data_IF_761904202718
#
_entry.id   IF_761904202718
#
_cell.length_a   1.000
_cell.length_b   1.000
_cell.length_c   1.000
_cell.angle_alpha   90.00
_cell.angle_beta   90.00
_cell.angle_gamma   90.00
#
_symmetry.space_group_name_H-M   'P 1'
#
loop_
_entity.id
_entity.type
_entity.pdbx_description
1 polymer ?
#
# COMPACT_ATOMS: atom_id res chain seq x y z
N UNK A 1 28.40 -40.37 54.05
CA UNK A 1 28.42 -40.62 53.02
C UNK A 1 28.47 -39.57 52.21
N UNK A 2 29.61 -38.32 52.11
CA UNK A 2 30.27 -38.59 50.40
C UNK A 2 29.38 -38.08 49.57
N UNK A 3 30.41 -37.12 48.57
CA UNK A 3 31.11 -36.07 48.78
C UNK A 3 31.20 -34.89 47.66
N UNK A 4 31.47 -33.65 47.93
CA UNK A 4 32.09 -32.76 46.92
C UNK A 4 31.59 -32.36 45.52
N UNK A 5 31.72 -30.82 45.80
CA UNK A 5 31.39 -29.84 45.05
C UNK A 5 32.78 -29.67 44.70
N UNK A 6 33.46 -28.65 44.27
CA UNK A 6 33.02 -27.52 43.05
C UNK A 6 33.84 -27.24 41.71
N UNK A 7 33.44 -26.56 41.08
CA UNK A 7 34.24 -25.22 40.49
C UNK A 7 34.88 -24.98 39.18
N UNK A 8 34.80 -24.76 37.98
CA UNK A 8 35.39 -23.99 37.15
C UNK A 8 36.49 -24.15 35.67
N UNK A 9 36.37 -23.52 35.03
CA UNK A 9 36.93 -23.77 33.59
C UNK A 9 37.13 -24.66 32.30
N UNK A 10 37.72 -24.60 31.30
CA UNK A 10 38.20 -23.53 30.03
C UNK A 10 37.93 -24.16 29.03
N UNK A 11 38.12 -23.00 28.00
CA UNK A 11 39.14 -23.54 26.92
C UNK A 11 39.64 -24.54 26.11
N UNK A 12 38.94 -25.00 25.14
CA UNK A 12 39.83 -24.39 23.61
C UNK A 12 39.31 -25.41 22.33
N UNK A 13 39.23 -25.62 21.26
CA UNK A 13 40.40 -25.31 20.25
C UNK A 13 39.90 -24.43 18.85
N UNK A 14 39.88 -23.33 18.56
CA UNK A 14 40.74 -23.26 17.38
C UNK A 14 40.13 -23.36 16.18
N UNK A 15 40.76 -22.63 15.17
CA UNK A 15 41.24 -21.47 14.93
C UNK A 15 40.02 -21.43 13.07
N UNK A 16 40.88 -19.83 12.19
CA UNK A 16 41.38 -19.03 12.34
C UNK A 16 40.62 -17.72 11.32
N UNK A 17 40.16 -16.75 11.89
CA UNK A 17 41.14 -15.46 11.33
C UNK A 17 40.70 -14.73 10.06
N UNK A 18 40.01 -13.94 10.83
CA UNK A 18 40.08 -12.30 9.97
C UNK A 18 41.60 -11.67 9.67
N UNK A 19 41.44 -11.17 8.68
CA UNK A 19 42.34 -10.03 8.15
C UNK A 19 42.39 -9.62 7.43
N UNK A 20 42.09 -8.38 6.57
CA UNK A 20 43.13 -7.45 6.52
C UNK A 20 41.51 -6.57 5.62
N UNK A 21 41.47 -5.31 6.10
CA UNK A 21 40.98 -3.67 4.98
C UNK A 21 42.21 -3.01 6.18
N UNK A 22 43.20 -2.21 5.05
CA UNK A 22 43.58 -1.26 5.37
C UNK A 22 45.03 -0.49 4.28
N UNK A 23 44.26 0.09 3.39
CA UNK A 23 44.73 1.56 3.33
C UNK A 23 45.96 1.98 2.44
N UNK A 24 45.72 2.94 1.54
CA UNK A 24 46.51 4.18 1.31
C UNK A 24 46.36 4.64 -0.02
N UNK A 25 45.92 5.94 -0.21
CA UNK A 25 45.87 6.96 -1.00
C UNK A 25 47.30 7.21 -2.10
N UNK A 26 47.12 7.59 -2.99
CA UNK A 26 48.21 8.76 -3.91
C UNK A 26 47.49 8.27 -5.17
N UNK A 27 47.92 9.34 -5.86
CA UNK A 27 47.38 10.16 -7.37
C UNK A 27 48.52 9.32 -8.26
N UNK A 28 47.82 9.59 -9.72
CA UNK A 28 48.30 9.99 -10.75
C UNK A 28 47.70 9.75 -12.26
N UNK A 29 46.97 10.56 -12.62
CA UNK A 29 47.27 10.27 -14.14
C UNK A 29 46.21 9.12 -15.12
N UNK A 30 45.19 10.16 -15.43
CA UNK A 30 44.17 9.53 -16.78
C UNK A 30 45.44 8.50 -18.26
N UNK A 31 44.80 8.13 -19.27
CA UNK A 31 43.98 8.69 -20.05
C UNK A 31 43.19 7.56 -20.45
N UNK A 32 41.85 8.11 -21.24
CA UNK A 32 40.73 8.17 -21.60
C UNK A 32 40.66 6.75 -22.95
N UNK A 33 39.27 5.66 -22.42
CA UNK A 33 39.54 5.17 -23.91
C UNK A 33 37.86 5.21 -23.94
N UNK A 34 37.09 6.12 -25.35
CA UNK A 34 36.08 6.31 -25.79
C UNK A 34 35.59 4.86 -26.65
N UNK A 35 34.69 3.79 -26.52
CA UNK A 35 34.30 3.62 -27.75
C UNK A 35 33.56 4.12 -28.57
N UNK A 36 33.62 4.91 -29.14
CA UNK A 36 32.76 4.94 -30.62
C UNK A 36 32.91 3.83 -31.50
N UNK A 37 31.33 3.18 -31.88
CA UNK A 37 30.95 2.32 -33.04
C UNK A 37 30.85 3.34 -33.75
N UNK A 38 31.55 3.62 -35.00
CA UNK A 38 31.17 4.21 -36.62
C UNK A 38 30.22 2.87 -37.07
N UNK A 39 28.77 3.42 -37.57
CA UNK A 39 28.23 2.56 -38.96
C UNK A 39 28.95 2.98 -39.95
N UNK A 40 29.57 1.67 -40.81
CA UNK A 40 29.51 1.80 -42.32
C UNK A 40 28.45 1.97 -42.89
N UNK A 41 27.76 2.39 -43.91
CA UNK A 41 26.88 2.49 -44.86
C UNK A 41 27.49 2.26 -46.10
N UNK A 42 26.80 1.38 -47.22
CA UNK A 42 26.62 1.17 -48.39
C UNK A 42 25.75 0.35 -48.73
N UNK A 43 25.21 -0.02 -49.94
CA UNK A 43 24.05 0.11 -50.28
C UNK A 43 23.15 -0.24 -50.96
N UNK A 44 21.86 0.30 -50.85
CA UNK A 44 20.42 -0.42 -51.39
C UNK A 44 19.83 -1.16 -52.62
N UNK A 45 19.38 -2.10 -52.34
CA UNK A 45 18.01 -2.90 -53.80
C UNK A 45 17.49 -3.86 -53.20
N UNK A 46 17.23 -4.31 -52.24
CA UNK A 46 16.56 -5.70 -52.21
C UNK A 46 15.93 -5.20 -51.24
N UNK A 47 15.65 -4.40 -50.12
CA UNK A 47 14.45 -3.52 -48.91
C UNK A 47 13.07 -3.42 -49.53
N UNK A 48 12.69 -3.19 -50.54
CA UNK A 48 11.56 -2.32 -50.61
C UNK A 48 10.58 -3.78 -50.98
N UNK A 49 10.61 -4.61 -51.20
CA UNK A 49 9.21 -5.89 -50.95
C UNK A 49 8.98 -5.96 -49.90
N UNK A 50 10.25 -6.62 -49.18
CA UNK A 50 9.84 -6.48 -47.31
C UNK A 50 9.26 -5.87 -46.69
N UNK A 51 9.28 -4.61 -46.39
CA UNK A 51 8.88 -3.25 -45.83
C UNK A 51 7.54 -3.28 -46.48
N UNK A 52 7.22 -3.67 -47.58
CA UNK A 52 5.12 -3.75 -47.91
C UNK A 52 4.91 -4.33 -47.29
N UNK A 53 5.46 -5.91 -46.99
CA UNK A 53 5.11 -7.02 -46.62
C UNK A 53 4.65 -6.79 -45.11
N UNK A 54 5.63 -6.14 -44.99
CA UNK A 54 5.77 -6.11 -43.62
C UNK A 54 4.78 -4.84 -42.49
N UNK A 55 4.63 -3.66 -43.62
CA UNK A 55 3.66 -2.60 -43.04
C UNK A 55 2.64 -2.93 -43.54
N UNK A 56 1.93 -3.76 -44.16
CA UNK A 56 0.85 -5.05 -44.63
C UNK A 56 0.45 -6.15 -43.50
N UNK A 57 1.16 -6.34 -42.70
CA UNK A 57 0.63 -7.44 -42.05
C UNK A 57 0.66 -6.53 -40.58
N UNK A 58 1.52 -5.53 -40.57
CA UNK A 58 1.32 -4.93 -39.01
C UNK A 58 -0.59 -3.96 -39.19
N UNK A 59 -0.24 -3.52 -40.43
CA UNK A 59 -1.61 -2.59 -40.68
C UNK A 59 -3.30 -3.73 -40.80
N UNK A 60 -2.87 -4.83 -41.21
CA UNK A 60 -3.84 -6.02 -41.04
C UNK A 60 -3.93 -6.55 -39.39
N UNK A 61 -3.12 -6.25 -38.84
CA UNK A 61 -3.21 -6.84 -37.00
C UNK A 61 -3.78 -5.47 -36.26
N UNK A 62 -3.63 -4.30 -36.87
CA UNK A 62 -4.77 -3.20 -36.50
C UNK A 62 -6.20 -3.07 -37.00
N UNK A 63 -6.21 -3.73 -38.09
CA UNK A 63 -7.35 -3.94 -38.86
C UNK A 63 -8.72 -4.97 -38.25
N UNK A 64 -7.76 -5.98 -37.85
CA UNK A 64 -8.44 -7.27 -37.17
C UNK A 64 -9.39 -6.61 -35.91
N UNK A 65 -9.89 -6.25 -36.27
CA UNK A 65 -11.07 -5.74 -35.73
C UNK A 65 -11.25 -6.49 -33.76
N UNK A 66 -10.39 -5.83 -33.16
CA UNK A 66 -10.88 -6.01 -31.91
C UNK A 66 -12.27 -6.17 -31.27
N UNK A 67 -12.66 -7.62 -30.57
CA UNK A 67 -14.17 -7.25 -30.19
C UNK A 67 -14.47 -6.60 -28.89
N UNK A 68 -13.42 -5.25 -28.31
CA UNK A 68 -13.19 -4.62 -28.02
C UNK A 68 -13.39 -3.33 -27.51
N UNK A 69 -13.88 -2.83 -28.89
CA UNK A 69 -13.64 -1.11 -29.03
C UNK A 69 -15.77 -0.98 -28.82
N UNK A 70 -16.44 -2.40 -29.30
CA UNK A 70 -17.52 -2.09 -28.41
C UNK A 70 -17.87 -2.44 -26.72
N UNK A 71 -16.51 -2.80 -26.53
CA UNK A 71 -16.64 -3.25 -24.62
C UNK A 71 -16.59 -1.93 -23.66
N UNK A 72 -15.76 -0.76 -24.61
CA UNK A 72 -15.52 0.50 -24.14
C UNK A 72 -16.17 1.40 -23.00
N UNK A 73 -17.33 0.60 -23.35
CA UNK A 73 -18.60 1.04 -22.73
C UNK A 73 -18.99 0.96 -21.18
N UNK A 74 -18.33 -0.56 -21.12
CA UNK A 74 -18.56 -1.18 -19.79
C UNK A 74 -17.79 -0.65 -18.58
N UNK A 75 -18.19 -0.36 -17.41
CA UNK A 75 -17.35 0.00 -16.62
C UNK A 75 -15.92 -0.88 -16.25
N UNK A 76 -15.05 -0.71 -15.80
CA UNK A 76 -14.07 -1.77 -15.96
C UNK A 76 -13.96 -2.72 -14.80
N UNK A 77 -14.66 -2.04 -13.35
CA UNK A 77 -15.13 -2.81 -12.36
C UNK A 77 -16.13 -3.86 -12.18
N UNK A 78 -16.41 -3.78 -13.32
CA UNK A 78 -18.10 -4.72 -13.01
C UNK A 78 -17.89 -5.93 -13.89
N UNK A 79 -16.58 -6.35 -15.09
CA UNK A 79 -16.37 -7.41 -15.92
C UNK A 79 -15.16 -8.00 -15.56
N UNK A 80 -14.68 -8.76 -15.74
CA UNK A 80 -13.29 -9.49 -16.16
C UNK A 80 -13.59 -10.45 -17.29
N UNK A 81 -11.75 -9.28 -18.24
CA UNK A 81 -11.40 -9.37 -18.90
C UNK A 81 -11.40 -10.64 -19.77
N UNK A 82 -11.94 -10.93 -20.84
CA UNK A 82 -12.32 -12.54 -21.28
C UNK A 82 -10.95 -13.28 -22.12
N UNK A 83 -10.23 -12.76 -22.39
CA UNK A 83 -9.05 -13.37 -22.32
C UNK A 83 -8.10 -13.62 -20.92
N UNK A 84 -8.58 -13.15 -20.03
CA UNK A 84 -8.03 -13.75 -18.76
C UNK A 84 -8.56 -14.47 -17.86
N UNK A 85 -9.80 -14.77 -18.62
CA UNK A 85 -10.64 -16.07 -18.02
C UNK A 85 -10.02 -17.70 -18.27
N UNK A 86 -9.93 -18.61 -17.60
CA UNK A 86 -9.63 -19.87 -18.31
C UNK A 86 -10.97 -20.92 -17.91
N UNK A 87 -11.04 -21.58 -18.66
CA UNK A 87 -12.20 -22.41 -19.04
C UNK A 87 -12.55 -23.56 -17.37
N UNK A 88 -11.68 -23.97 -17.09
CA UNK A 88 -12.40 -24.11 -15.71
C UNK A 88 -11.36 -23.89 -14.81
N UNK A 89 -11.68 -24.10 -13.26
CA UNK A 89 -9.71 -24.42 -12.09
C UNK A 89 -9.57 -25.51 -11.59
N UNK A 90 -8.03 -25.19 -12.55
CA UNK A 90 -7.28 -26.44 -12.43
C UNK A 90 -6.76 -27.09 -10.92
N UNK A 91 -7.07 -25.70 -9.98
CA UNK A 91 -7.21 -26.14 -7.99
C UNK A 91 -8.12 -26.90 -7.68
N UNK A 92 -7.22 -28.20 -7.09
CA UNK A 92 -8.85 -28.80 -6.21
C UNK A 92 -8.66 -28.39 -5.19
N UNK A 93 -10.04 -27.76 -4.78
CA UNK A 93 -10.13 -27.36 -3.20
C UNK A 93 -10.57 -28.55 -2.15
N UNK A 94 -9.70 -28.80 -1.21
CA UNK A 94 -10.10 -29.39 -0.13
C UNK A 94 -11.49 -29.55 0.46
N UNK A 95 -11.70 -27.88 0.72
CA UNK A 95 -13.19 -27.98 1.12
C UNK A 95 -13.69 -27.21 0.39
N UNK A 96 -14.69 -27.68 -0.87
CA UNK A 96 -15.37 -26.57 -1.95
C UNK A 96 -16.39 -25.68 -1.63
N UNK A 97 -16.94 -25.73 0.03
CA UNK A 97 -17.86 -24.33 0.63
C UNK A 97 -16.91 -23.11 0.65
N UNK A 98 -15.76 -23.45 0.68
CA UNK A 98 -14.50 -22.51 0.94
C UNK A 98 -14.50 -21.75 -0.35
N UNK A 99 -14.74 -22.20 -1.28
CA UNK A 99 -14.73 -21.64 -2.81
C UNK A 99 -15.68 -20.68 -2.96
N UNK A 100 -17.15 -20.32 -2.44
CA UNK A 100 -18.08 -19.90 -2.47
C UNK A 100 -17.83 -18.74 -1.59
N UNK A 101 -17.54 -17.53 -2.00
CA UNK A 101 -17.99 -16.19 -0.97
C UNK A 101 -18.82 -15.17 -2.37
N UNK A 102 -19.92 -14.49 -1.56
CA UNK A 102 -20.67 -13.65 -2.00
C UNK A 102 -20.22 -12.03 -1.78
N UNK A 103 -19.90 -11.12 -2.73
CA UNK A 103 -19.09 -9.66 -3.28
C UNK A 103 -20.23 -9.31 -3.56
N UNK A 104 -20.02 -7.88 -2.86
CA UNK A 104 -20.89 -6.95 -3.31
C UNK A 104 -20.61 -6.45 -4.81
N UNK A 105 -21.69 -6.36 -5.80
CA UNK A 105 -22.26 -5.85 -7.44
C UNK A 105 -22.71 -4.50 -7.19
N UNK A 106 -23.80 -4.13 -6.18
CA UNK A 106 -24.70 -2.88 -6.57
C UNK A 106 -23.52 -1.42 -6.00
N UNK A 107 -23.69 -0.80 -7.38
CA UNK A 107 -23.36 0.85 -6.95
C UNK A 107 -23.73 1.62 -5.57
N UNK A 108 -25.36 1.29 -5.69
CA UNK A 108 -26.12 1.69 -4.25
C UNK A 108 -25.39 1.65 -3.30
N UNK A 109 -25.48 0.38 -3.11
CA UNK A 109 -24.56 -0.47 -1.65
C UNK A 109 -22.92 0.66 -1.02
N UNK A 110 -22.43 0.73 -2.24
CA UNK A 110 -21.13 1.54 -2.27
C UNK A 110 -21.33 2.90 -2.06
N UNK A 111 -22.35 3.96 -2.51
CA UNK A 111 -22.31 5.20 -2.00
C UNK A 111 -23.19 4.89 -1.09
N UNK A 112 -23.59 4.58 -0.80
CA UNK A 112 -24.39 4.70 0.93
C UNK A 112 -23.21 4.26 1.77
N UNK A 113 -22.01 3.36 1.71
CA UNK A 113 -21.27 3.58 2.32
C UNK A 113 -20.65 4.68 2.38
N UNK A 114 -19.81 4.99 1.27
CA UNK A 114 -19.23 6.67 0.71
C UNK A 114 -19.81 7.95 1.77
N UNK A 115 -21.49 7.74 1.79
CA UNK A 115 -21.92 8.41 2.09
C UNK A 115 -22.24 8.77 3.95
N UNK A 116 -21.73 7.53 3.96
CA UNK A 116 -21.50 7.12 5.73
C UNK A 116 -20.37 7.92 6.64
N UNK A 117 -19.59 7.03 5.49
CA UNK A 117 -17.87 7.52 6.32
C UNK A 117 -17.63 8.87 5.94
N UNK A 118 -18.12 9.25 4.58
CA UNK A 118 -16.96 10.71 4.51
C UNK A 118 -18.05 11.66 4.67
N UNK A 119 -19.55 11.65 5.14
CA UNK A 119 -20.34 12.45 5.16
C UNK A 119 -21.55 12.91 4.22
N UNK A 120 -21.72 14.33 3.98
CA UNK A 120 -23.24 14.25 3.26
C UNK A 120 -22.16 14.86 1.53
N UNK A 121 -22.43 14.16 0.88
CA UNK A 121 -22.40 14.82 -0.47
C UNK A 121 -20.97 12.99 -0.61
N UNK A 122 -20.54 12.77 0.16
CA UNK A 122 -19.52 12.17 0.70
C UNK A 122 -19.56 10.89 -1.11
N UNK A 123 -20.16 10.53 -1.85
CA UNK A 123 -20.43 9.84 -3.08
C UNK A 123 -20.11 10.43 -4.23
N UNK A 124 -19.90 11.70 -4.33
CA UNK A 124 -19.41 12.60 -5.64
C UNK A 124 -18.51 13.31 -5.86
N UNK A 125 -17.30 12.65 -4.06
CA UNK A 125 -15.95 13.20 -4.44
C UNK A 125 -15.18 12.16 -5.12
N UNK A 126 -15.70 10.80 -5.47
CA UNK A 126 -15.06 10.29 -6.03
C UNK A 126 -15.40 9.67 -7.87
N UNK A 127 -15.34 9.56 -8.98
CA UNK A 127 -15.27 8.85 -9.83
C UNK A 127 -15.81 7.41 -8.91
N UNK A 128 -17.05 6.77 -10.07
CA UNK A 128 -17.34 5.11 -9.98
C UNK A 128 -16.47 4.51 -9.85
N UNK A 129 -15.25 4.79 -10.81
CA UNK A 129 -14.37 3.78 -11.13
C UNK A 129 -13.25 3.71 -9.79
N UNK A 130 -12.90 5.17 -9.40
CA UNK A 130 -11.73 5.08 -8.13
C UNK A 130 -12.56 4.79 -7.03
N UNK A 131 -13.74 4.77 -6.88
CA UNK A 131 -14.75 4.52 -5.22
C UNK A 131 -14.41 2.62 -5.62
N UNK A 132 -14.79 1.93 -6.62
CA UNK A 132 -14.75 0.49 -6.39
C UNK A 132 -13.02 -0.22 -6.35
N UNK A 133 -12.36 0.57 -7.47
CA UNK A 133 -10.60 0.59 -7.01
C UNK A 133 -10.31 0.75 -5.75
N UNK A 134 -10.61 1.54 -4.58
CA UNK A 134 -10.29 1.81 -3.55
C UNK A 134 -11.07 0.49 -2.52
N UNK A 135 -12.03 -0.13 -3.44
CA UNK A 135 -12.66 -0.35 -2.13
C UNK A 135 -12.42 -2.01 -2.70
N UNK A 136 -11.50 -2.44 -3.80
CA UNK A 136 -11.17 -3.78 -4.28
C UNK A 136 -9.79 -4.02 -3.15
N UNK A 137 -9.70 -5.17 -3.21
CA UNK A 137 -8.31 -6.02 -2.49
C UNK A 137 -7.58 -7.21 -3.53
N UNK A 138 -6.56 -7.27 -3.82
CA UNK A 138 -5.62 -7.57 -4.53
C UNK A 138 -6.00 -9.46 -4.27
N UNK A 139 -6.92 -9.50 -3.29
CA UNK A 139 -7.52 -11.07 -3.38
C UNK A 139 -8.30 -11.53 -4.29
N UNK A 140 -9.53 -10.35 -4.55
CA UNK A 140 -10.52 -10.47 -5.54
C UNK A 140 -10.34 -10.57 -6.45
N UNK A 141 -10.62 -11.69 -6.90
CA UNK A 141 -10.64 -11.71 -8.53
C UNK A 141 -8.86 -11.73 -9.02
N UNK A 142 -8.05 -12.77 -8.12
CA UNK A 142 -6.55 -13.03 -8.66
C UNK A 142 -6.27 -11.08 -8.58
N UNK A 143 -6.41 -10.09 -8.96
CA UNK A 143 -5.84 -8.78 -8.73
C UNK A 143 -6.12 -8.77 -10.54
N UNK A 144 -7.21 -9.07 -10.97
CA UNK A 144 -7.26 -9.29 -12.83
C UNK A 144 -7.89 -7.53 -13.19
N UNK A 145 -8.84 -7.65 -11.77
CA UNK A 145 -8.91 -5.93 -11.59
C UNK A 145 -8.14 -5.36 -10.72
N UNK A 146 -8.33 -3.80 -10.81
CA UNK A 146 -7.59 -2.65 -9.97
C UNK A 146 -7.52 -3.18 -8.99
N UNK A 147 -6.84 -2.81 -8.02
CA UNK A 147 -7.00 -2.92 -6.31
C UNK A 147 -6.37 -2.02 -5.68
N UNK A 148 -6.34 -1.80 -4.60
CA UNK A 148 -5.75 -0.73 -3.73
C UNK A 148 -5.05 -0.66 -3.07
N UNK A 149 -4.04 -1.56 -3.07
CA UNK A 149 -2.48 -1.66 -2.46
C UNK A 149 -1.88 0.02 -2.66
N UNK A 150 -1.52 0.53 -3.99
CA UNK A 150 -1.05 1.44 -4.17
C UNK A 150 -1.62 2.93 -3.32
N UNK A 151 -3.09 3.14 -3.54
CA UNK A 151 -3.76 3.68 -2.90
C UNK A 151 -3.77 3.72 -1.33
N UNK A 152 -3.41 2.53 -0.96
CA UNK A 152 -3.84 2.16 0.28
C UNK A 152 -2.26 2.87 0.92
N UNK A 153 -0.81 2.55 0.13
CA UNK A 153 0.24 2.76 0.62
C UNK A 153 0.04 4.23 0.52
N UNK A 154 -0.37 4.96 0.10
CA UNK A 154 -0.21 6.82 -0.05
C UNK A 154 -1.36 7.27 1.06
N UNK A 155 -2.41 7.01 0.95
CA UNK A 155 -3.30 6.65 2.50
C UNK A 155 -2.75 7.04 3.88
N UNK A 156 -2.42 5.35 3.98
CA UNK A 156 -1.09 5.37 5.40
C UNK A 156 -0.75 6.73 5.53
N UNK A 157 0.55 7.19 4.58
CA UNK A 157 1.37 8.36 4.74
C UNK A 157 0.85 9.48 5.25
N UNK A 158 -0.26 9.51 4.29
CA UNK A 158 -1.23 10.92 4.70
C UNK A 158 -1.85 10.69 5.78
N UNK A 159 -2.54 9.64 6.61
CA UNK A 159 -3.20 9.66 8.27
C UNK A 159 -1.83 9.57 8.87
N UNK A 160 -0.90 9.18 8.62
CA UNK A 160 0.26 9.19 10.07
C UNK A 160 0.65 10.41 9.75
N UNK A 161 0.81 11.50 9.12
CA UNK A 161 1.28 12.94 8.92
C UNK A 161 -0.07 13.71 9.60
N UNK A 162 -1.03 13.68 9.20
CA UNK A 162 -2.46 14.16 9.77
C UNK A 162 -2.15 14.30 11.43
N UNK A 163 -2.18 12.63 11.55
CA UNK A 163 -1.71 12.70 13.22
C UNK A 163 -0.81 12.92 13.60
N UNK A 164 0.50 13.39 13.30
CA UNK A 164 1.85 13.45 13.72
C UNK A 164 1.54 14.95 13.88
N UNK A 165 0.93 16.07 12.85
CA UNK A 165 0.53 16.93 13.16
C UNK A 165 -0.33 17.81 14.09
N UNK A 166 -1.60 16.86 14.58
CA UNK A 166 -2.48 17.02 15.24
C UNK A 166 -1.96 16.63 16.74
N UNK A 167 -0.57 15.81 17.02
CA UNK A 167 0.03 15.99 18.11
C UNK A 167 1.19 16.74 18.65
N UNK A 168 1.41 17.34 17.15
CA UNK A 168 2.70 18.43 17.63
C UNK A 168 1.66 19.74 17.43
N UNK A 169 0.32 19.58 17.78
CA UNK A 169 -0.66 21.15 17.38
C UNK A 169 -1.35 20.77 18.94
N UNK A 170 -1.01 19.80 19.29
CA UNK A 170 -1.94 19.62 20.76
C UNK A 170 -0.94 20.22 21.77
N UNK A 171 -1.85 20.27 22.77
CA UNK A 171 -1.17 21.43 24.38
C UNK A 171 -0.01 20.15 24.71
N UNK A 172 1.11 20.45 25.13
CA UNK A 172 1.98 19.92 26.45
C UNK A 172 1.23 18.36 26.95
N UNK A 173 1.74 17.18 26.65
CA UNK A 173 1.30 16.16 27.07
C UNK A 173 1.87 15.57 28.77
N UNK A 174 1.52 15.29 30.11
CA UNK A 174 1.51 14.59 30.74
C UNK A 174 2.72 13.55 30.66
N UNK A 175 4.14 13.65 30.80
CA UNK A 175 5.04 12.92 30.82
C UNK A 175 5.62 12.78 29.33
N UNK A 176 5.65 13.91 28.58
CA UNK A 176 6.35 14.59 27.17
C UNK A 176 7.50 15.31 27.80
N UNK A 177 7.65 15.58 29.10
CA UNK A 177 9.16 15.91 30.07
C UNK A 177 9.70 15.12 29.99
N UNK A 178 10.97 14.00 30.01
CA UNK A 178 11.68 13.39 30.89
C UNK A 178 12.72 13.79 31.29
N UNK A 179 12.82 13.56 32.65
CA UNK A 179 14.02 13.97 33.23
C UNK A 179 14.93 13.58 32.78
N UNK A 180 16.14 14.47 32.72
CA UNK A 180 17.67 14.05 32.55
C UNK A 180 18.15 13.43 33.65
N UNK A 181 19.25 11.71 33.36
CA UNK A 181 19.89 10.89 34.32
C UNK A 181 21.19 12.07 34.63
N UNK A 182 21.70 12.92 33.77
CA UNK A 182 22.54 13.67 34.47
C UNK A 182 22.47 14.88 34.54
N UNK A 183 21.26 15.47 34.84
CA UNK A 183 20.70 16.54 35.82
C UNK A 183 20.93 17.69 34.11
N UNK A 184 20.92 17.44 32.99
CA UNK A 184 21.42 18.73 31.79
C UNK A 184 20.30 19.13 31.64
N UNK A 185 20.35 20.30 31.69
CA UNK A 185 18.83 21.55 30.96
C UNK A 185 18.91 21.24 29.43
N UNK A 186 17.76 21.16 29.30
CA UNK A 186 17.19 20.86 27.26
C UNK A 186 17.22 22.11 26.90
N UNK A 187 17.28 22.82 25.37
CA UNK A 187 17.22 23.40 25.19
C UNK A 187 15.58 23.81 24.87
N UNK A 188 15.63 25.13 25.52
CA UNK A 188 13.91 25.27 25.58
C UNK A 188 14.07 26.85 24.57
N UNK A 189 12.73 26.02 23.43
CA UNK A 189 12.69 27.37 22.38
C UNK A 189 11.26 26.48 21.88
N UNK A 190 10.33 27.72 21.58
CA UNK A 190 8.99 27.67 21.41
C UNK A 190 8.48 26.23 19.88
N UNK A 191 9.44 26.35 19.20
CA UNK A 191 9.38 25.16 17.94
C UNK A 191 9.90 23.84 18.78
N UNK A 192 10.36 23.61 19.29
CA UNK A 192 10.52 22.02 20.24
C UNK A 192 9.86 21.61 20.59
N UNK A 193 9.20 22.83 21.92
CA UNK A 193 8.63 22.24 23.33
C UNK A 193 7.09 21.55 22.59
N UNK A 194 6.70 21.50 21.43
CA UNK A 194 5.88 20.68 20.68
C UNK A 194 6.40 19.09 20.17
N UNK A 195 7.36 19.33 20.30
CA UNK A 195 7.88 18.10 19.64
C UNK A 195 7.66 17.02 20.81
N UNK A 196 8.23 17.04 21.66
CA UNK A 196 8.41 16.46 23.17
C UNK A 196 7.13 15.47 23.06
N UNK A 197 5.82 15.89 22.77
CA UNK A 197 4.68 15.47 22.68
C UNK A 197 4.26 13.84 22.16
N UNK A 198 6.06 14.05 21.19
CA UNK A 198 6.00 12.66 20.61
C UNK A 198 6.71 11.61 21.71
N UNK A 199 6.93 12.03 22.90
CA UNK A 199 7.70 11.04 24.04
C UNK A 199 6.31 10.32 24.85
N UNK A 200 5.02 10.77 24.84
CA UNK A 200 3.92 10.48 25.31
C UNK A 200 3.19 9.70 24.48
N UNK A 201 3.31 10.12 23.03
CA UNK A 201 2.20 9.73 22.35
C UNK A 201 2.68 9.69 20.77
N UNK A 202 2.30 8.30 20.08
CA UNK A 202 3.08 8.10 19.02
C UNK A 202 1.93 7.78 18.34
N UNK A 203 2.04 8.20 17.09
CA UNK A 203 0.87 8.32 15.63
C UNK A 203 0.18 6.93 15.21
N UNK A 204 0.96 5.81 15.65
CA UNK A 204 0.80 4.43 15.93
C UNK A 204 -0.20 3.71 16.65
N UNK A 205 -0.40 4.89 18.14
CA UNK A 205 -0.89 4.64 19.11
C UNK A 205 -2.50 5.24 19.51
N UNK A 206 -2.27 6.35 18.37
CA UNK A 206 -3.68 7.34 18.22
C UNK A 206 -4.65 5.94 17.41
N UNK A 207 -3.55 5.97 16.13
CA UNK A 207 -4.44 5.26 15.02
C UNK A 207 -3.55 3.80 15.06
N UNK A 208 -4.18 2.90 15.81
CA UNK A 208 -4.33 1.77 15.98
C UNK A 208 -5.32 0.98 14.91
N UNK A 209 -4.49 -0.37 14.75
CA UNK A 209 -5.31 -1.38 13.64
C UNK A 209 -6.68 -1.50 14.13
N UNK A 210 -6.97 -2.14 15.42
CA UNK A 210 -8.31 -2.31 15.85
C UNK A 210 -9.28 -0.85 15.98
N UNK A 211 -8.65 0.09 15.95
CA UNK A 211 -9.10 1.08 15.96
C UNK A 211 -9.39 1.50 14.23
N UNK A 212 -9.45 1.61 13.53
CA UNK A 212 -9.33 1.40 12.07
C UNK A 212 -10.60 0.56 11.88
N UNK A 213 -10.55 -0.63 11.83
CA UNK A 213 -11.04 -2.26 11.97
C UNK A 213 -12.61 -1.47 12.15
N UNK A 214 -12.64 -0.98 13.42
CA UNK A 214 -13.94 -0.84 14.29
C UNK A 214 -14.74 0.02 13.64
N UNK A 215 -14.07 1.10 12.77
CA UNK A 215 -14.24 2.03 12.45
C UNK A 215 -15.25 1.70 10.65
N UNK A 216 -13.83 1.16 10.38
CA UNK A 216 -14.41 -0.18 8.83
C UNK A 216 -15.70 -0.54 9.06
N UNK A 217 -16.12 -1.44 10.38
CA UNK A 217 -16.92 -1.72 10.30
C UNK A 217 -18.54 -1.22 10.97
N UNK A 218 -18.24 -0.02 11.45
CA UNK A 218 -19.44 0.74 11.72
C UNK A 218 -19.60 1.57 10.49
N UNK A 219 -19.17 1.93 9.89
CA UNK A 219 -19.48 2.19 8.36
C UNK A 219 -20.08 1.52 7.53
N UNK A 220 -19.78 0.21 7.81
CA UNK A 220 -20.39 -0.96 6.73
C UNK A 220 -19.66 -1.10 5.46
N UNK A 221 -18.46 -1.00 5.42
CA UNK A 221 -17.11 -1.33 4.80
C UNK A 221 -16.82 -2.50 4.31
N UNK A 222 -17.04 -3.52 5.65
CA UNK A 222 -17.34 -4.90 5.28
C UNK A 222 -18.06 -5.86 4.69
N UNK A 223 -19.22 -4.85 4.30
CA UNK A 223 -20.45 -5.58 3.84
C UNK A 223 -19.96 -5.08 2.34
N UNK A 224 -19.26 -4.05 1.40
CA UNK A 224 -19.08 -3.19 0.54
C UNK A 224 -17.53 -3.62 -0.43
N UNK A 225 -16.53 -4.10 0.83
CA UNK A 225 -15.52 -4.59 0.48
C UNK A 225 -15.54 -5.93 -0.57
N UNK A 226 -14.71 -5.88 -1.67
CA UNK A 226 -14.51 -6.91 -2.74
C UNK A 226 -13.03 -7.61 -2.46
N UNK A 227 -13.08 -9.10 -1.74
CA UNK A 227 -12.02 -9.14 -1.11
C UNK A 227 -12.33 -11.00 -1.38
N UNK A 228 -11.15 -11.81 -1.31
CA UNK A 228 -11.46 -13.11 -0.89
C UNK A 228 -10.61 -14.05 0.22
N UNK A 229 -11.33 -14.36 1.58
CA UNK A 229 -11.09 -14.76 2.54
C UNK A 229 -10.18 -15.92 2.43
N UNK A 230 -9.22 -16.30 3.44
CA UNK A 230 -8.65 -17.72 3.15
C UNK A 230 -9.46 -18.63 3.61
N UNK A 231 -10.11 -18.75 4.81
CA UNK A 231 -11.11 -19.40 5.60
C UNK A 231 -12.43 -18.13 5.61
N UNK A 232 -13.31 -18.57 5.12
CA UNK A 232 -14.99 -18.05 4.89
C UNK A 232 -15.49 -17.89 6.76
N UNK A 233 -15.32 -19.08 7.26
CA UNK A 233 -15.84 -19.51 8.78
C UNK A 233 -14.69 -18.99 9.58
N UNK A 234 -13.77 -18.75 9.03
CA UNK A 234 -13.18 -17.82 10.13
C UNK A 234 -12.31 -16.44 9.52
N UNK A 235 -13.12 -15.17 9.16
CA UNK A 235 -12.43 -13.94 8.67
C UNK A 235 -11.14 -13.30 9.78
N UNK A 236 -11.26 -13.29 10.67
CA UNK A 236 -10.14 -13.17 11.67
C UNK A 236 -8.86 -13.56 11.31
N UNK A 237 -8.64 -15.31 11.29
CA UNK A 237 -7.74 -15.85 11.15
C UNK A 237 -7.73 -15.94 9.06
N UNK A 238 -8.65 -14.98 8.38
CA UNK A 238 -8.09 -14.59 6.91
C UNK A 238 -7.45 -13.21 6.87
N UNK A 239 -7.58 -12.35 8.48
CA UNK A 239 -6.85 -11.23 7.78
C UNK A 239 -8.00 -10.39 7.27
N UNK A 240 -9.15 -9.97 7.90
CA UNK A 240 -10.43 -9.19 7.45
C UNK A 240 -9.90 -8.09 8.27
N UNK A 241 -8.97 -7.59 9.24
CA UNK A 241 -8.38 -6.46 9.76
C UNK A 241 -7.51 -5.82 9.00
N UNK A 242 -6.27 -6.77 8.49
CA UNK A 242 -5.65 -6.12 7.08
C UNK A 242 -6.51 -5.26 6.25
N UNK A 243 -7.21 -6.02 5.44
CA UNK A 243 -8.05 -6.05 4.29
C UNK A 243 -8.84 -4.52 4.38
N UNK A 244 -9.23 -4.85 5.62
CA UNK A 244 -10.38 -3.12 5.95
C UNK A 244 -9.29 -2.11 6.13
N UNK A 245 -8.32 -2.19 7.21
CA UNK A 245 -7.33 -1.26 7.44
C UNK A 245 -7.31 -0.52 5.89
N UNK A 246 -6.30 -1.86 4.96
CA UNK A 246 -5.94 -1.66 3.96
C UNK A 246 -7.46 -0.61 3.11
N UNK A 247 -8.01 -1.06 3.32
CA UNK A 247 -9.56 -0.08 1.89
C UNK A 247 -9.81 0.92 2.78
N UNK A 248 -9.93 1.37 4.50
CA UNK A 248 -10.04 2.79 4.73
C UNK A 248 -8.50 3.82 3.93
N UNK A 249 -7.25 3.26 4.26
CA UNK A 249 -6.08 4.27 3.57
C UNK A 249 -6.29 3.88 2.38
N UNK A 250 -7.19 2.87 1.40
CA UNK A 250 -7.08 3.60 -0.11
C UNK A 250 -8.05 4.56 -0.27
N UNK A 251 -9.02 4.62 0.48
CA UNK A 251 -9.96 5.75 -0.07
C UNK A 251 -9.77 7.49 0.53
N UNK A 252 -8.68 7.49 1.64
CA UNK A 252 -8.27 8.51 1.83
C UNK A 252 -6.97 8.92 0.57
N UNK A 253 -6.09 7.95 0.54
CA UNK A 253 -5.16 7.80 -0.65
C UNK A 253 -6.03 8.36 -2.06
N UNK A 254 -6.93 7.75 -2.40
CA UNK A 254 -7.60 8.46 -3.73
C UNK A 254 -8.07 9.60 -3.33
N UNK A 255 -8.84 9.88 -2.50
CA UNK A 255 -9.05 11.48 -2.23
C UNK A 255 -7.76 12.28 -2.31
N UNK A 256 -6.70 12.10 -1.45
CA UNK A 256 -5.28 13.05 -1.76
C UNK A 256 -5.16 13.44 -3.10
N UNK A 257 -5.41 12.05 -3.82
CA UNK A 257 -5.13 12.19 -5.54
C UNK A 257 -5.51 13.05 -6.28
N UNK A 258 -7.32 12.85 -5.96
CA UNK A 258 -8.19 13.84 -6.88
C UNK A 258 -8.72 15.13 -6.21
N UNK A 259 -8.21 15.47 -4.85
CA UNK A 259 -8.84 16.92 -4.11
C UNK A 259 -7.39 17.10 -3.66
N UNK A 260 -6.54 16.78 -3.67
CA UNK A 260 -5.32 17.51 -2.88
C UNK A 260 -5.19 17.11 -1.45
N UNK A 261 -4.18 17.01 -0.79
CA UNK A 261 -3.36 16.88 0.36
C UNK A 261 -4.92 17.90 1.70
N UNK A 262 -4.67 18.99 1.23
CA UNK A 262 -5.65 19.95 2.16
C UNK A 262 -7.06 19.17 2.61
N UNK A 263 -7.78 19.14 1.40
CA UNK A 263 -9.09 18.36 1.24
C UNK A 263 -9.37 17.30 1.95
N UNK A 264 -8.06 15.85 2.00
CA UNK A 264 -7.51 14.95 2.79
C UNK A 264 -7.40 15.22 3.98
N UNK A 265 -6.78 15.98 4.21
CA UNK A 265 -6.01 16.16 5.69
C UNK A 265 -7.59 16.76 6.37
N UNK A 266 -8.24 17.36 6.17
CA UNK A 266 -9.65 17.27 6.93
C UNK A 266 -10.40 17.10 7.21
N UNK A 267 -10.30 15.82 5.78
CA UNK A 267 -11.53 14.55 6.37
C UNK A 267 -10.67 13.31 7.31
N UNK A 268 -9.48 13.74 7.10
CA UNK A 268 -9.39 12.79 8.43
C UNK A 268 -9.43 13.47 9.80
N UNK A 269 -9.33 14.46 9.90
CA UNK A 269 -9.59 14.72 10.54
C UNK A 269 -10.82 15.05 11.38
N UNK A 270 -11.73 15.35 10.68
CA UNK A 270 -13.14 15.38 10.78
C UNK A 270 -13.73 13.75 11.02
N UNK A 271 -13.12 13.19 10.35
CA UNK A 271 -14.10 11.40 9.95
C UNK A 271 -13.32 10.61 10.86
N UNK A 272 -11.55 10.24 10.63
CA UNK A 272 -11.15 9.71 11.30
C UNK A 272 -10.60 9.73 12.72
N UNK A 273 -9.71 11.12 12.98
CA UNK A 273 -9.30 11.55 14.51
C UNK A 273 -11.14 11.63 14.94
N UNK A 274 -11.89 12.34 14.78
CA UNK A 274 -12.68 12.34 15.56
C UNK A 274 -13.42 11.27 16.07
N UNK A 275 -13.99 10.25 15.25
CA UNK A 275 -13.96 9.11 15.68
C UNK A 275 -13.73 8.45 16.68
N UNK A 276 -11.90 8.31 16.61
CA UNK A 276 -11.18 7.52 17.82
C UNK A 276 -10.63 8.47 18.76
N UNK A 277 -11.01 9.87 19.24
CA UNK A 277 -10.85 10.83 20.09
C UNK A 277 -12.55 10.29 21.08
N UNK A 278 -13.24 10.22 20.45
CA UNK A 278 -14.54 10.02 21.10
C UNK A 278 -14.54 8.65 21.64
N UNK A 279 -13.56 7.78 21.34
CA UNK A 279 -14.11 6.15 22.17
C UNK A 279 -12.24 6.06 23.05
#
# INVERSE_FOLDING_TARGET
MATNSPRFAAFAVSKRALQHCRTSRTASSSPALQCARTFVTTPAKAQNESRSKIDQLSRRVEESERPDDLKSERPRWSYTPEAMKAPFSPHITKKPSRSVWHVNSDPKKLDQMYVRFLGRDGDKLLPEEIKWLAVTHKSFDYGRRGFNDRLAFLGRQAVVLEVAQSILSAAPKPGAVVADEFNRQPFEHPALARLDNFNAQLPHDVVSREKIEQLAIDVGLDKVLRWKPRLPENLAGSGVQVVLNGAVHAIIGAISLQHGAEVAGKIVRERILSQLALQ
#
